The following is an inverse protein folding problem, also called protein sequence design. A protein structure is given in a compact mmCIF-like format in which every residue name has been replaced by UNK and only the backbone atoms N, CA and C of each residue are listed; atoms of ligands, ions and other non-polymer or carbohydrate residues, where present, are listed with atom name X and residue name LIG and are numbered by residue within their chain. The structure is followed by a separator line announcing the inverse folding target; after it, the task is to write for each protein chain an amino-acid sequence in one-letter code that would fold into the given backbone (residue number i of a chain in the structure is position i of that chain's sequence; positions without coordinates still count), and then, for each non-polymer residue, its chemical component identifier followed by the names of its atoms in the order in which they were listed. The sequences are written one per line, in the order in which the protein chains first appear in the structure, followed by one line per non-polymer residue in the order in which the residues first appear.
data_IF_779226391398
#
_entry.id   IF_779226391398
#
_cell.length_a   1.000
_cell.length_b   1.000
_cell.length_c   1.000
_cell.angle_alpha   90.00
_cell.angle_beta   90.00
_cell.angle_gamma   90.00
#
_symmetry.space_group_name_H-M   'P 1'
#
loop_
_entity.id
_entity.type
_entity.pdbx_description
1 polymer ?
#
# COMPACT_ATOMS: atom_id res chain seq x y z
N UNK A 1 3.92 3.95 -9.16
CA UNK A 1 2.59 4.96 -9.33
C UNK A 1 2.03 4.92 -11.08
N UNK A 2 1.32 4.98 -11.43
CA UNK A 2 0.76 4.95 -12.90
C UNK A 2 0.95 4.20 -13.76
N UNK A 3 -0.06 3.17 -12.98
CA UNK A 3 -0.76 2.13 -14.41
C UNK A 3 -2.04 2.74 -14.73
N UNK A 4 -2.52 2.57 -15.91
CA UNK A 4 -3.69 2.47 -16.35
C UNK A 4 -4.84 1.71 -15.58
N UNK A 5 -5.95 1.56 -15.68
CA UNK A 5 -7.18 0.65 -15.39
C UNK A 5 -6.88 -0.27 -15.97
N UNK A 6 -6.71 -0.18 -17.64
CA UNK A 6 -6.88 -1.51 -18.49
C UNK A 6 -5.30 -2.27 -18.81
N UNK A 7 -4.22 -1.77 -17.55
CA UNK A 7 -3.07 -2.23 -17.13
C UNK A 7 -3.73 -3.15 -16.44
N UNK A 8 -4.24 -2.59 -15.33
CA UNK A 8 -4.44 -3.04 -13.96
C UNK A 8 -5.47 -4.28 -14.03
N UNK A 9 -6.87 -3.92 -15.15
CA UNK A 9 -7.62 -4.98 -15.60
C UNK A 9 -6.66 -6.14 -15.90
N UNK A 10 -5.97 -6.37 -17.13
CA UNK A 10 -5.06 -7.23 -17.91
C UNK A 10 -4.46 -7.96 -16.61
N UNK A 11 -3.57 -6.90 -15.62
CA UNK A 11 -2.90 -8.09 -14.27
C UNK A 11 -3.85 -8.81 -13.94
N UNK A 12 -4.82 -8.68 -13.76
CA UNK A 12 -5.97 -8.98 -12.63
C UNK A 12 -6.39 -10.42 -13.44
N UNK A 13 -6.58 -10.42 -14.87
CA UNK A 13 -7.66 -11.12 -15.22
C UNK A 13 -8.72 -11.04 -15.48
N UNK A 14 -9.13 -10.01 -15.07
CA UNK A 14 -10.95 -9.33 -15.32
C UNK A 14 -11.10 -8.59 -17.47
N UNK A 15 -12.88 -9.09 -17.14
CA UNK A 15 -13.48 -8.70 -18.11
C UNK A 15 -13.39 -7.09 -18.52
N UNK A 16 -13.33 -6.33 -17.09
CA UNK A 16 -13.52 -4.91 -17.07
C UNK A 16 -13.28 -4.54 -15.76
N UNK A 17 -12.49 -2.94 -15.29
CA UNK A 17 -12.37 -2.84 -14.44
C UNK A 17 -13.03 -1.47 -14.05
N UNK A 18 -13.39 -0.83 -13.34
CA UNK A 18 -13.89 0.23 -13.17
C UNK A 18 -13.64 0.79 -11.66
N UNK A 19 -13.26 2.11 -11.57
CA UNK A 19 -13.10 2.89 -9.93
C UNK A 19 -13.79 3.61 -10.05
N UNK A 20 -14.53 3.94 -8.57
CA UNK A 20 -15.19 5.29 -8.14
C UNK A 20 -14.41 6.05 -8.03
N UNK A 21 -14.89 7.76 -8.41
CA UNK A 21 -14.45 9.04 -8.55
C UNK A 21 -14.06 9.13 -7.26
N UNK A 22 -13.23 9.86 -6.88
CA UNK A 22 -12.63 10.51 -5.71
C UNK A 22 -13.88 11.29 -5.08
N UNK A 23 -14.06 12.05 -6.20
CA UNK A 23 -15.33 12.92 -5.47
C UNK A 23 -16.44 12.24 -4.89
N UNK A 24 -16.83 11.34 -5.29
CA UNK A 24 -18.11 10.49 -5.38
C UNK A 24 -18.23 9.54 -3.86
N UNK A 25 -16.91 9.43 -3.59
CA UNK A 25 -16.76 8.40 -2.40
C UNK A 25 -16.45 9.88 -1.13
N UNK A 26 -16.09 11.23 -1.57
CA UNK A 26 -16.20 12.10 -0.53
C UNK A 26 -17.71 12.53 -0.37
N UNK A 27 -18.63 12.77 -1.56
CA UNK A 27 -20.00 12.70 -1.23
C UNK A 27 -20.44 12.00 -0.37
N UNK A 28 -20.02 10.69 -1.11
CA UNK A 28 -20.97 9.66 -0.28
C UNK A 28 -20.83 9.61 1.00
N UNK A 29 -19.58 10.14 1.90
CA UNK A 29 -19.29 10.03 3.26
C UNK A 29 -19.74 10.85 3.47
N UNK A 30 -19.61 12.07 2.82
CA UNK A 30 -20.46 13.90 3.60
C UNK A 30 -22.24 13.50 3.88
N UNK A 31 -22.67 13.04 3.04
CA UNK A 31 -24.27 12.84 3.11
C UNK A 31 -24.76 12.12 4.76
N UNK A 32 -23.28 11.20 5.32
CA UNK A 32 -23.67 10.91 6.80
C UNK A 32 -23.22 11.89 7.50
N UNK A 33 -22.52 13.02 7.30
CA UNK A 33 -22.28 14.24 8.31
C UNK A 33 -21.71 15.55 7.73
N UNK A 34 -22.85 16.34 7.03
CA UNK A 34 -22.16 17.29 6.13
C UNK A 34 -21.43 18.14 7.30
N UNK A 35 -21.09 18.33 8.22
CA UNK A 35 -19.97 19.30 9.33
C UNK A 35 -18.60 18.55 8.79
N UNK A 36 -18.57 17.66 8.25
CA UNK A 36 -17.55 17.18 7.93
C UNK A 36 -16.95 17.90 6.37
N UNK A 37 -16.02 19.06 6.33
CA UNK A 37 -15.36 19.46 5.74
C UNK A 37 -14.09 19.01 4.26
N UNK A 38 -13.28 18.30 5.66
CA UNK A 38 -12.59 17.44 4.65
C UNK A 38 -11.94 16.21 5.08
N UNK A 39 -11.54 15.37 4.06
CA UNK A 39 -11.38 13.99 4.37
C UNK A 39 -9.65 13.68 4.44
N UNK A 40 -9.27 12.71 5.22
CA UNK A 40 -7.99 12.31 4.83
C UNK A 40 -8.12 11.33 3.51
N UNK A 41 -7.57 12.03 2.32
CA UNK A 41 -7.61 11.13 1.35
C UNK A 41 -6.06 10.44 0.20
N UNK A 42 -4.99 10.74 1.15
CA UNK A 42 -3.70 10.72 0.90
C UNK A 42 -3.41 9.48 0.00
N UNK A 43 -3.95 8.47 0.28
CA UNK A 43 -3.67 7.76 -0.71
C UNK A 43 -4.40 7.16 -1.71
N UNK A 44 -5.10 7.96 -2.08
CA UNK A 44 -5.72 8.63 -3.54
C UNK A 44 -5.20 9.50 -4.28
N UNK A 45 -4.51 10.37 -3.54
CA UNK A 45 -4.55 11.83 -4.36
C UNK A 45 -3.09 12.55 -4.06
N UNK A 46 -2.77 11.71 -2.82
CA UNK A 46 -0.82 11.79 -2.65
C UNK A 46 -1.35 12.98 -1.63
N UNK A 47 -2.25 14.07 -0.97
CA UNK A 47 -2.52 14.93 -0.36
C UNK A 47 -2.31 14.44 0.87
N UNK A 48 -1.01 14.26 1.92
CA UNK A 48 -1.03 14.30 3.28
C UNK A 48 -1.23 15.62 3.83
N UNK A 49 -2.39 15.50 4.65
CA UNK A 49 -2.55 16.51 6.32
C UNK A 49 -1.56 17.02 7.05
N UNK A 50 -0.58 16.13 6.89
CA UNK A 50 0.54 16.53 8.08
C UNK A 50 1.70 17.19 7.44
N UNK A 51 1.59 17.34 6.34
CA UNK A 51 2.42 18.27 5.64
C UNK A 51 3.91 18.19 5.49
N UNK A 52 4.57 16.88 6.30
CA UNK A 52 5.55 16.40 6.08
C UNK A 52 6.00 14.95 5.23
N UNK A 53 4.76 14.47 4.74
CA UNK A 53 5.07 13.26 4.31
C UNK A 53 5.48 13.93 2.62
N UNK A 54 6.54 13.56 2.08
CA UNK A 54 7.63 13.67 0.77
C UNK A 54 7.78 12.56 0.83
N UNK A 55 7.77 12.13 -0.70
CA UNK A 55 8.66 10.86 -1.54
C UNK A 55 9.80 10.65 -0.68
N UNK A 56 10.84 11.43 -0.18
CA UNK A 56 12.09 10.93 0.40
C UNK A 56 11.51 10.52 1.88
N UNK A 57 10.53 10.45 2.69
CA UNK A 57 10.25 9.70 3.11
C UNK A 57 9.27 8.35 3.14
N UNK A 58 8.87 8.58 2.04
CA UNK A 58 8.16 7.21 1.63
C UNK A 58 9.02 6.31 1.36
N UNK A 59 10.11 6.64 0.61
CA UNK A 59 11.61 5.62 0.17
C UNK A 59 11.97 5.10 1.52
N UNK A 60 12.08 6.05 2.31
CA UNK A 60 12.85 5.47 3.19
C UNK A 60 12.05 4.57 4.57
N UNK A 61 10.44 4.64 4.45
CA UNK A 61 9.62 3.67 5.19
C UNK A 61 9.69 2.25 3.99
N UNK A 62 10.27 2.32 2.71
CA UNK A 62 10.29 1.34 1.71
C UNK A 62 11.51 0.34 2.16
N UNK A 63 12.70 1.04 2.71
CA UNK A 63 13.47 0.65 2.53
C UNK A 63 13.80 -0.08 3.59
N UNK A 64 12.97 0.46 4.76
CA UNK A 64 12.54 -0.15 6.12
C UNK A 64 12.12 -1.52 6.09
N UNK A 65 11.05 -1.43 5.06
CA UNK A 65 10.00 -2.41 5.07
C UNK A 65 11.50 -3.61 4.30
N UNK A 66 12.11 -3.19 3.45
CA UNK A 66 12.85 -4.01 2.75
C UNK A 66 14.06 -4.60 3.36
N UNK A 67 14.54 -4.42 4.43
CA UNK A 67 15.53 -5.08 5.22
C UNK A 67 15.12 -5.94 6.01
N UNK A 68 13.45 -5.68 6.91
CA UNK A 68 12.88 -6.15 7.93
C UNK A 68 12.67 -7.60 6.87
N UNK A 69 11.71 -7.57 5.68
CA UNK A 69 11.63 -8.71 5.09
C UNK A 69 13.13 -9.44 4.91
N UNK A 70 14.28 -8.73 4.48
CA UNK A 70 15.51 -9.62 4.41
C UNK A 70 15.67 -10.23 5.68
N UNK A 71 15.90 -9.57 6.78
CA UNK A 71 16.11 -10.43 8.04
C UNK A 71 15.46 -10.96 8.45
N UNK A 72 14.09 -11.68 7.69
CA UNK A 72 13.19 -12.04 7.89
C UNK A 72 13.64 -13.45 7.62
N UNK A 73 13.75 -13.48 6.09
CA UNK A 73 14.03 -14.18 4.91
C UNK A 73 15.53 -15.31 5.96
N UNK A 74 16.50 -14.69 6.17
CA UNK A 74 17.85 -14.92 6.62
C UNK A 74 17.81 -15.59 8.28
N UNK A 75 16.53 -15.43 9.04
CA UNK A 75 15.97 -16.10 10.22
C UNK A 75 15.73 -17.78 9.79
N UNK A 76 14.59 -17.34 8.67
CA UNK A 76 13.87 -18.53 8.10
C UNK A 76 15.40 -19.63 7.82
N UNK A 77 15.98 -18.55 6.95
CA UNK A 77 17.57 -19.95 6.18
C UNK A 77 17.71 -20.71 7.12
N UNK A 78 18.79 -19.93 8.24
CA UNK A 78 18.90 -19.96 9.57
C UNK A 78 18.73 -21.34 10.53
N UNK A 79 16.91 -21.17 10.71
CA UNK A 79 16.40 -22.12 11.72
C UNK A 79 16.08 -23.59 10.14
N UNK A 80 16.07 -23.37 9.20
CA UNK A 80 15.50 -24.19 8.23
C UNK A 80 17.41 -25.08 8.38
N UNK A 81 18.48 -24.24 8.02
CA UNK A 81 19.63 -24.95 8.32
C UNK A 81 20.04 -26.01 9.82
N UNK A 82 19.54 -25.38 10.87
CA UNK A 82 19.71 -25.75 12.03
C UNK A 82 18.59 -27.29 12.34
N UNK A 83 17.61 -27.08 11.43
CA UNK A 83 16.84 -28.88 12.01
C UNK A 83 17.10 -29.60 10.95
N UNK A 84 18.30 -29.34 9.37
CA UNK A 84 18.37 -29.95 8.63
C UNK A 84 19.96 -31.19 9.51
N UNK A 85 20.57 -30.02 10.28
CA UNK A 85 21.61 -31.13 11.13
C UNK A 85 21.70 -31.55 12.54
N UNK A 86 20.08 -31.46 12.87
CA UNK A 86 19.86 -32.39 13.76
C UNK A 86 18.80 -33.92 13.62
N UNK A 87 19.01 -34.40 12.04
CA UNK A 87 18.51 -35.57 11.93
C UNK A 87 19.40 -36.03 11.01
N UNK A 88 20.83 -36.27 11.06
CA UNK A 88 22.08 -36.79 10.99
C UNK A 88 22.41 -37.72 12.38
#
# INVERSE_FOLDING_TARGET
HGRDVDEICKMIGADGLIFQDLSDLVDAVAQGNPDIKLFETSVFDGNYVTGDVDLAYLEHLEALRSETAKRKQEKMQDLANLELYNEG
#
